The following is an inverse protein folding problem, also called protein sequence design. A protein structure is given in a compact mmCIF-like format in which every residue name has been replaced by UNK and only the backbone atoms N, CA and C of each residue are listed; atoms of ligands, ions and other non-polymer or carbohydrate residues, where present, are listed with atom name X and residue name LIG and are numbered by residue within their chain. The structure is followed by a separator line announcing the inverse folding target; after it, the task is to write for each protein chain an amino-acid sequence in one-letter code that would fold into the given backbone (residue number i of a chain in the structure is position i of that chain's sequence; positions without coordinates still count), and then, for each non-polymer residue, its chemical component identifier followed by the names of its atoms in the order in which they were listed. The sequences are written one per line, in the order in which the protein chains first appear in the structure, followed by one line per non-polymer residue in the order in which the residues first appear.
data_IF_301474555754
#
_entry.id   IF_301474555754
#
_cell.length_a   1.000
_cell.length_b   1.000
_cell.length_c   1.000
_cell.angle_alpha   90.00
_cell.angle_beta   90.00
_cell.angle_gamma   90.00
#
_symmetry.space_group_name_H-M   'P 1'
#
loop_
_entity.id
_entity.type
_entity.pdbx_description
1 polymer ?
#
# COMPACT_ATOMS: atom_id res chain seq x y z
N UNK A 1 10.86 -13.63 -1.73
CA UNK A 1 9.86 -14.32 -2.83
C UNK A 1 9.57 -13.21 -3.69
N UNK A 2 8.88 -13.53 -4.67
CA UNK A 2 8.29 -12.07 -5.51
C UNK A 2 7.48 -12.41 -6.50
N UNK A 3 6.42 -12.47 -6.41
CA UNK A 3 5.08 -12.65 -7.65
C UNK A 3 3.90 -12.03 -6.54
N UNK A 4 2.92 -12.79 -7.21
CA UNK A 4 1.55 -12.71 -6.73
C UNK A 4 1.07 -13.48 -5.68
N UNK A 5 -0.03 -12.97 -4.92
CA UNK A 5 -0.26 -14.34 -3.78
C UNK A 5 -0.94 -15.48 -4.35
N UNK A 6 -1.39 -15.45 -5.21
CA UNK A 6 -1.59 -17.23 -5.89
C UNK A 6 0.00 -18.04 -5.49
N UNK A 7 0.82 -17.77 -6.68
CA UNK A 7 2.05 -19.05 -7.06
C UNK A 7 2.87 -18.45 -5.72
N UNK A 8 2.92 -18.14 -4.89
CA UNK A 8 3.58 -17.51 -3.63
C UNK A 8 2.73 -18.59 -2.65
N UNK A 9 1.48 -18.51 -2.53
CA UNK A 9 0.49 -19.29 -1.93
C UNK A 9 0.81 -20.77 -1.84
N UNK A 10 0.87 -21.03 -3.17
CA UNK A 10 1.08 -22.73 -3.63
C UNK A 10 2.98 -22.75 -2.95
N UNK A 11 3.62 -22.16 -3.70
CA UNK A 11 5.12 -22.38 -3.29
C UNK A 11 5.29 -22.53 -1.42
N UNK A 12 4.50 -21.81 -1.00
CA UNK A 12 4.46 -22.09 0.86
C UNK A 12 3.99 -23.33 1.25
N UNK A 13 2.80 -23.22 0.73
CA UNK A 13 2.10 -24.80 1.16
C UNK A 13 2.95 -26.01 0.60
N UNK A 14 3.41 -25.57 -0.30
CA UNK A 14 3.94 -27.05 -0.97
C UNK A 14 5.31 -27.30 -0.43
N UNK A 15 6.24 -26.39 0.04
CA UNK A 15 7.36 -25.98 0.69
C UNK A 15 6.95 -26.73 2.29
N UNK A 16 6.13 -26.28 2.81
CA UNK A 16 5.89 -27.03 4.30
C UNK A 16 5.40 -28.58 3.71
N UNK A 17 4.78 -28.93 2.89
CA UNK A 17 4.26 -30.43 2.95
C UNK A 17 5.91 -31.22 2.67
N UNK A 18 6.76 -30.91 2.16
CA UNK A 18 8.22 -31.51 1.53
C UNK A 18 8.84 -31.03 3.23
N UNK A 19 8.19 -30.94 4.25
CA UNK A 19 8.88 -30.23 5.35
C UNK A 19 10.46 -29.09 5.91
N UNK A 20 9.70 -28.27 4.69
CA UNK A 20 10.86 -27.02 4.51
C UNK A 20 10.48 -25.66 4.74
N UNK A 21 9.76 -25.44 6.42
CA UNK A 21 9.84 -24.30 6.56
C UNK A 21 10.44 -23.22 6.85
N UNK A 22 11.18 -22.57 6.06
CA UNK A 22 11.85 -20.77 6.35
C UNK A 22 11.19 -20.19 6.56
N UNK A 23 11.66 -18.93 7.31
CA UNK A 23 11.08 -17.29 7.21
C UNK A 23 10.96 -16.73 5.63
N UNK A 24 9.76 -16.72 5.15
CA UNK A 24 9.39 -15.68 3.92
C UNK A 24 9.20 -14.72 4.11
N UNK A 25 9.95 -13.91 3.42
CA UNK A 25 9.56 -12.49 2.90
C UNK A 25 8.96 -12.30 1.30
N UNK A 26 8.64 -11.33 1.53
CA UNK A 26 7.96 -10.59 0.02
C UNK A 26 7.59 -9.43 0.01
N UNK A 27 7.37 -8.88 -1.47
CA UNK A 27 6.77 -7.76 -1.06
C UNK A 27 5.59 -7.08 -1.63
N UNK A 28 5.13 -5.60 -1.11
CA UNK A 28 3.91 -4.91 -1.52
C UNK A 28 2.76 -5.63 -2.91
N UNK A 29 4.03 -6.01 -3.71
CA UNK A 29 2.71 -6.66 -5.16
C UNK A 29 2.25 -8.25 -4.77
N UNK A 30 2.80 -8.70 -3.72
CA UNK A 30 2.13 -9.98 -3.25
C UNK A 30 0.64 -10.11 -2.51
N UNK A 31 -0.19 -8.83 -1.91
CA UNK A 31 -0.73 -8.90 -1.50
C UNK A 31 -1.29 -9.18 -0.44
N UNK A 32 -0.55 -8.72 0.86
CA UNK A 32 -0.55 -9.63 1.85
C UNK A 32 -1.49 -10.05 2.77
N UNK A 33 -2.75 -9.38 2.25
CA UNK A 33 -4.13 -9.95 2.58
C UNK A 33 -4.78 -11.02 1.85
N UNK A 34 -4.49 -11.31 0.34
CA UNK A 34 -4.80 -12.41 -0.66
C UNK A 34 -4.01 -13.64 -0.31
N UNK A 35 -2.25 -13.22 -0.01
CA UNK A 35 -1.33 -14.36 0.73
C UNK A 35 -1.92 -14.90 1.92
N UNK A 36 -1.77 -14.23 2.95
CA UNK A 36 -2.06 -14.75 3.89
C UNK A 36 -3.37 -15.65 4.05
N UNK A 37 -4.71 -15.29 3.38
CA UNK A 37 -5.75 -15.62 3.50
C UNK A 37 -5.61 -17.09 2.53
N UNK A 38 -4.38 -17.55 1.69
CA UNK A 38 -4.78 -18.71 1.22
C UNK A 38 -3.59 -19.40 1.83
N UNK A 39 -3.10 -19.45 3.19
CA UNK A 39 -1.89 -20.21 3.52
C UNK A 39 -2.78 -21.35 4.09
N UNK A 40 -2.29 -22.74 4.17
CA UNK A 40 -3.02 -23.97 4.39
C UNK A 40 -2.59 -23.84 5.93
N UNK A 41 -1.08 -23.81 5.79
CA UNK A 41 -0.37 -24.09 7.43
C UNK A 41 0.29 -22.90 7.85
N UNK A 42 0.57 -22.84 9.03
CA UNK A 42 1.75 -22.43 9.81
C UNK A 42 2.55 -21.89 9.42
N UNK A 43 2.88 -20.80 9.25
CA UNK A 43 3.60 -20.20 8.28
C UNK A 43 4.53 -18.75 8.80
N UNK A 44 5.70 -18.51 8.79
CA UNK A 44 6.25 -17.28 9.11
C UNK A 44 6.43 -16.33 7.73
N UNK A 45 5.90 -15.42 7.95
CA UNK A 45 5.71 -14.50 6.36
C UNK A 45 5.73 -12.85 6.47
N UNK A 46 6.57 -12.52 6.08
CA UNK A 46 6.48 -11.24 6.58
C UNK A 46 6.79 -10.51 4.92
N UNK A 47 5.55 -9.18 4.59
CA UNK A 47 5.43 -8.49 3.80
C UNK A 47 6.05 -7.10 3.53
N UNK A 48 6.49 -6.22 2.90
CA UNK A 48 7.20 -5.19 3.10
C UNK A 48 5.88 -4.44 1.95
N UNK A 49 5.30 -3.19 2.89
CA UNK A 49 4.45 -2.95 2.11
C UNK A 49 4.78 -1.50 1.81
N UNK A 50 3.65 -0.50 1.08
CA UNK A 50 4.21 0.47 -0.17
C UNK A 50 3.22 1.36 1.07
N UNK A 51 2.01 1.16 1.89
CA UNK A 51 1.34 2.37 2.71
C UNK A 51 0.84 1.78 4.12
N UNK A 52 0.40 2.16 4.82
CA UNK A 52 0.30 2.08 6.02
C UNK A 52 -0.80 0.94 5.95
N UNK A 53 -1.02 0.23 7.27
CA UNK A 53 -2.52 -0.60 7.26
C UNK A 53 -3.61 0.61 7.51
N UNK A 54 -4.33 0.44 6.74
CA UNK A 54 -5.52 1.71 6.75
C UNK A 54 -6.43 1.41 8.31
N UNK A 55 -6.48 0.20 8.82
CA UNK A 55 -7.19 0.05 10.33
C UNK A 55 -6.30 -0.11 11.16
N UNK A 56 -4.88 0.26 11.11
CA UNK A 56 -4.07 0.46 12.14
C UNK A 56 -3.34 1.66 12.44
N UNK A 57 -3.89 2.66 11.06
CA UNK A 57 -3.11 4.06 10.98
C UNK A 57 -4.18 5.37 11.18
N UNK A 58 -3.53 6.26 12.20
CA UNK A 58 -3.90 7.41 12.72
C UNK A 58 -3.60 8.33 11.76
N UNK A 59 -3.24 8.41 10.28
CA UNK A 59 -2.46 9.69 9.54
C UNK A 59 -3.88 10.17 8.99
N UNK A 60 -4.46 11.50 8.42
CA UNK A 60 -5.32 12.04 8.02
C UNK A 60 -6.48 10.94 6.69
N UNK A 61 -5.13 10.74 5.86
CA UNK A 61 -5.48 10.26 4.80
C UNK A 61 -6.03 8.64 5.24
N UNK A 62 -5.74 7.80 5.96
CA UNK A 62 -5.80 6.68 6.38
C UNK A 62 -7.73 6.94 7.11
N UNK A 63 -7.71 8.02 7.95
CA UNK A 63 -9.56 8.01 8.09
C UNK A 63 -10.10 8.70 7.19
N UNK A 64 -9.59 9.13 6.09
CA UNK A 64 -10.40 9.44 5.23
C UNK A 64 -11.27 8.65 4.28
N UNK A 65 -9.56 7.80 4.00
CA UNK A 65 -10.13 6.52 2.88
C UNK A 65 -11.37 5.72 3.50
N UNK A 66 -10.80 5.40 5.29
CA UNK A 66 -12.05 4.18 5.56
C UNK A 66 -13.66 5.20 5.85
N UNK A 67 -13.50 6.39 5.91
CA UNK A 67 -14.84 6.89 5.76
C UNK A 67 -15.38 6.86 3.95
N UNK A 68 -14.47 7.48 2.89
CA UNK A 68 -15.34 7.16 1.56
C UNK A 68 -14.86 5.56 0.90
N UNK A 69 -14.73 4.38 1.84
CA UNK A 69 -14.54 2.94 1.57
C UNK A 69 -15.95 2.69 1.88
N UNK A 70 -16.49 3.49 3.22
CA UNK A 70 -17.86 3.20 3.96
C UNK A 70 -19.01 3.69 3.33
N UNK A 71 -18.84 4.77 2.55
CA UNK A 71 -19.72 5.53 2.01
C UNK A 71 -19.95 4.74 0.33
N UNK A 72 -18.69 4.28 -0.11
CA UNK A 72 -18.79 3.65 -0.94
C UNK A 72 -19.51 2.31 -1.05
N UNK A 73 -19.81 1.91 0.06
CA UNK A 73 -20.20 0.58 0.66
C UNK A 73 -19.54 -0.88 0.83
N UNK A 74 -17.84 -0.27 0.34
CA UNK A 74 -17.20 -1.05 0.84
C UNK A 74 -16.53 -2.14 1.82
N UNK A 75 -17.09 -2.87 2.43
CA UNK A 75 -16.65 -3.61 4.37
C UNK A 75 -15.75 -4.43 3.57
N UNK A 76 -14.65 -4.57 3.36
CA UNK A 76 -13.43 -4.84 4.01
C UNK A 76 -12.16 -4.28 2.87
N UNK A 77 -11.86 -2.82 3.48
CA UNK A 77 -11.30 -2.50 2.32
C UNK A 77 -9.47 -2.57 2.95
N UNK A 78 -8.78 -2.98 2.31
CA UNK A 78 -7.17 -3.45 2.63
C UNK A 78 -6.48 -2.24 1.98
N UNK A 79 -5.28 -2.50 2.12
CA UNK A 79 -3.76 -1.46 1.60
C UNK A 79 -3.88 -1.39 0.07
N UNK A 80 -4.13 -2.24 -0.66
CA UNK A 80 -4.60 -2.85 -2.11
C UNK A 80 -5.25 -1.11 -2.70
N UNK A 81 -6.68 -1.66 -1.73
CA UNK A 81 -7.44 0.06 -2.19
C UNK A 81 -6.99 1.20 -1.59
N UNK A 82 -6.30 1.08 -0.72
CA UNK A 82 -6.09 2.27 -0.03
C UNK A 82 -4.91 3.03 -0.96
N UNK A 83 -3.74 2.18 -1.71
CA UNK A 83 -2.53 2.37 -2.86
C UNK A 83 -3.40 3.06 -3.84
N UNK A 84 -4.66 2.61 -4.19
CA UNK A 84 -5.44 2.61 -5.17
C UNK A 84 -5.95 4.66 -5.30
N UNK A 85 -6.79 4.56 -3.52
CA UNK A 85 -7.17 5.79 -3.53
C UNK A 85 -5.92 6.69 -3.30
N UNK A 86 -4.71 6.83 -2.61
CA UNK A 86 -4.01 7.88 -2.54
C UNK A 86 -3.66 8.17 -3.99
N UNK A 87 -3.39 7.10 -5.01
CA UNK A 87 -3.00 7.56 -6.28
C UNK A 87 -4.47 7.86 -7.19
N UNK A 88 -5.13 8.14 -6.70
CA UNK A 88 -6.44 8.63 -7.47
C UNK A 88 -6.41 10.08 -6.75
N UNK A 89 -6.40 10.26 -5.21
CA UNK A 89 -6.35 11.49 -4.81
C UNK A 89 -5.22 12.35 -4.78
N UNK A 90 -3.96 12.02 -5.13
CA UNK A 90 -2.61 12.79 -5.89
C UNK A 90 -3.02 13.14 -6.94
N UNK A 91 -3.43 12.25 -7.80
CA UNK A 91 -4.01 12.51 -9.25
C UNK A 91 -4.74 13.83 -9.33
N UNK A 92 -5.75 13.80 -8.78
CA UNK A 92 -6.72 14.56 -8.82
C UNK A 92 -6.37 15.96 -8.24
N UNK A 93 -5.89 15.99 -6.99
CA UNK A 93 -5.13 17.28 -6.26
C UNK A 93 -4.35 17.69 -6.86
N UNK A 94 -3.51 17.16 -8.18
CA UNK A 94 -2.82 17.90 -9.19
C UNK A 94 -3.13 18.30 -10.57
N UNK A 95 -4.51 17.61 -11.01
CA UNK A 95 -4.96 18.12 -12.50
C UNK A 95 -5.62 19.21 -11.56
N UNK A 96 -6.23 19.54 -10.36
CA UNK A 96 -7.04 20.62 -10.35
C UNK A 96 -6.49 22.16 -10.04
N UNK A 97 -5.02 21.75 -9.94
CA UNK A 97 -4.17 23.06 -10.32
C UNK A 97 -3.60 23.05 -12.13
N UNK A 98 -3.98 22.76 -12.85
CA UNK A 98 -3.63 22.92 -14.19
C UNK A 98 -4.75 23.29 -15.00
N UNK A 99 -4.67 23.96 -16.01
CA UNK A 99 -5.74 24.73 -16.84
C UNK A 99 -6.54 23.57 -17.49
N UNK A 100 -7.66 23.90 -18.20
CA UNK A 100 -8.20 23.14 -18.87
C UNK A 100 -8.07 23.10 -20.55
N UNK A 101 -7.77 22.54 -21.15
CA UNK A 101 -7.66 20.85 -21.49
C UNK A 101 -6.43 20.87 -20.49
N UNK A 102 -6.34 19.78 -19.69
CA UNK A 102 -5.03 19.15 -18.77
C UNK A 102 -4.19 18.80 -19.73
N UNK A 103 -3.23 19.94 -19.13
CA UNK A 103 -1.84 19.34 -20.29
C UNK A 103 -0.75 18.92 -19.35
N UNK A 104 -0.21 17.89 -19.88
CA UNK A 104 0.65 16.88 -19.67
C UNK A 104 1.73 17.21 -18.57
N UNK A 105 2.47 19.06 -18.74
CA UNK A 105 3.34 19.81 -18.31
C UNK A 105 3.35 19.95 -17.29
N UNK A 106 2.29 20.72 -16.86
CA UNK A 106 1.53 21.20 -15.92
C UNK A 106 1.44 20.26 -15.21
N UNK A 107 0.54 18.74 -15.27
CA UNK A 107 0.38 17.71 -14.48
C UNK A 107 1.93 17.32 -13.75
N UNK A 108 2.56 16.45 -14.49
CA UNK A 108 3.95 16.32 -14.05
C UNK A 108 4.53 17.26 -12.80
N UNK A 109 4.29 18.55 -13.40
CA UNK A 109 4.86 19.70 -12.21
C UNK A 109 4.24 19.76 -10.92
N UNK A 110 2.84 19.36 -11.28
CA UNK A 110 2.15 19.76 -9.72
C UNK A 110 2.11 18.29 -8.87
N UNK A 111 1.77 17.29 -9.80
CA UNK A 111 2.41 16.36 -9.40
C UNK A 111 3.66 15.92 -8.40
N UNK A 112 5.49 16.60 -8.77
CA UNK A 112 6.19 17.09 -7.75
C UNK A 112 5.94 18.04 -6.40
N UNK A 113 5.24 18.89 -7.10
CA UNK A 113 4.94 20.12 -6.22
C UNK A 113 4.15 19.36 -4.50
N UNK A 114 3.05 18.31 -5.20
CA UNK A 114 2.12 17.84 -4.30
C UNK A 114 2.79 16.65 -3.51
N UNK A 115 3.07 15.99 -3.87
CA UNK A 115 4.15 15.10 -3.32
C UNK A 115 5.49 15.92 -1.92
N UNK A 116 6.15 16.92 -2.51
CA UNK A 116 6.79 17.61 -1.91
C UNK A 116 6.32 18.76 -0.63
N UNK A 117 4.98 19.26 -0.98
CA UNK A 117 4.60 20.26 -0.05
C UNK A 117 3.68 19.83 0.73
N UNK A 118 2.63 18.88 0.44
CA UNK A 118 1.32 18.23 1.10
C UNK A 118 1.57 17.41 2.25
N UNK A 119 2.11 18.35 3.51
CA UNK A 119 2.14 17.48 4.77
C UNK A 119 1.43 16.22 5.11
N UNK A 120 0.28 16.23 4.24
CA UNK A 120 -0.83 15.06 4.94
C UNK A 120 -0.06 13.84 4.37
N UNK A 121 0.34 13.66 2.16
CA UNK A 121 0.95 13.34 2.08
C UNK A 121 2.34 12.40 2.26
N UNK A 122 2.97 13.79 2.64
CA UNK A 122 4.08 13.36 3.40
C UNK A 122 4.20 12.46 4.15
N UNK A 123 3.53 12.84 5.05
CA UNK A 123 3.58 12.31 6.39
C UNK A 123 3.51 10.66 6.52
N UNK A 124 2.85 10.41 5.28
CA UNK A 124 2.93 8.45 4.84
C UNK A 124 3.83 7.88 4.53
N UNK A 125 4.72 8.71 3.63
CA UNK A 125 6.10 8.60 3.46
C UNK A 125 7.65 9.01 3.92
N UNK A 126 8.00 10.22 4.68
CA UNK A 126 8.99 10.73 4.98
C UNK A 126 8.89 10.25 6.16
N UNK A 127 10.23 9.45 6.91
CA UNK A 127 10.32 9.23 8.35
C UNK A 127 10.59 10.71 9.14
N UNK A 128 9.84 10.75 10.37
CA UNK A 128 10.19 11.88 11.05
C UNK A 128 11.05 12.37 11.79
N UNK A 129 12.20 11.24 11.95
CA UNK A 129 13.38 11.18 12.51
C UNK A 129 14.44 11.44 11.68
N UNK A 130 14.67 10.82 10.29
CA UNK A 130 15.54 10.94 8.87
C UNK A 130 14.68 11.31 7.87
N UNK A 131 14.59 12.78 7.26
CA UNK A 131 13.91 12.94 6.07
C UNK A 131 14.53 12.61 4.74
N UNK A 132 15.69 12.06 4.61
CA UNK A 132 16.22 11.21 4.05
C UNK A 132 15.59 9.77 3.67
N UNK A 133 15.02 9.41 4.84
CA UNK A 133 14.86 7.66 4.56
C UNK A 133 12.84 7.55 4.22
N UNK A 134 12.81 7.16 3.43
CA UNK A 134 11.24 6.27 3.33
C UNK A 134 10.66 5.36 4.49
N UNK A 135 9.12 5.28 5.07
CA UNK A 135 8.89 5.07 5.82
C UNK A 135 8.51 3.58 5.19
N UNK A 136 9.08 2.19 5.82
CA UNK A 136 8.73 0.95 4.85
C UNK A 136 7.77 0.37 6.52
N UNK A 137 6.49 -0.07 5.91
CA UNK A 137 5.56 -0.97 6.15
C UNK A 137 5.82 -2.37 6.39
N UNK A 138 5.73 -2.94 7.18
CA UNK A 138 5.50 -4.15 7.20
C UNK A 138 3.54 -5.12 7.63
N UNK A 139 3.64 -6.33 7.11
CA UNK A 139 2.41 -6.96 7.05
C UNK A 139 3.45 -8.43 7.43
N UNK A 140 3.09 -8.91 9.17
CA UNK A 140 3.44 -10.33 9.50
C UNK A 140 2.25 -11.07 9.74
N UNK A 141 2.77 -12.20 9.39
CA UNK A 141 1.86 -13.55 9.54
C UNK A 141 2.29 -14.66 10.84
#
# INVERSE_FOLDING_TARGET
LVGTYKPLSEFINNAYEQQFTPEYTSVSFASSSDLFARLKYPSEVMVTEVVPNPHKCSAYWCREFLQDMALANINKPNRIHFEGYLNAMVFTAAAQHCPQPLQHNCLMQRLNIIFSEDKQINALFINKTDKNKHIVYRSVL
#
